data_IF_505520311083
#
_entry.id   IF_505520311083
#
_cell.length_a   1.000
_cell.length_b   1.000
_cell.length_c   1.000
_cell.angle_alpha   90.00
_cell.angle_beta   90.00
_cell.angle_gamma   90.00
#
_symmetry.space_group_name_H-M   'P 1'
#
loop_
_entity.id
_entity.type
_entity.pdbx_description
1 polymer ?
#
# COMPACT_ATOMS: atom_id res chain seq x y z
N UNK A 1 31.68 2.83 -3.35
CA UNK A 1 31.34 4.17 -4.44
C UNK A 1 30.15 3.38 -5.64
N UNK A 2 28.90 4.56 -6.38
CA UNK A 2 27.97 3.72 -7.35
C UNK A 2 28.40 2.64 -8.02
N UNK A 3 28.41 2.06 -8.67
CA UNK A 3 28.63 0.87 -9.90
C UNK A 3 27.77 0.83 -10.68
N UNK A 4 28.09 2.23 -11.61
CA UNK A 4 26.95 2.61 -12.49
C UNK A 4 27.64 1.93 -14.21
N UNK A 5 26.91 0.90 -14.83
CA UNK A 5 26.91 0.64 -16.09
C UNK A 5 26.99 1.80 -16.87
N UNK A 6 28.09 1.48 -18.01
CA UNK A 6 28.42 2.43 -18.81
C UNK A 6 27.14 2.52 -19.78
N UNK A 7 26.31 2.03 -20.03
CA UNK A 7 24.93 2.50 -21.15
C UNK A 7 23.80 3.08 -20.26
N UNK A 8 24.09 3.07 -18.93
CA UNK A 8 22.64 3.63 -18.12
C UNK A 8 23.15 5.21 -17.96
N UNK A 9 22.06 6.39 -18.35
CA UNK A 9 22.03 7.49 -18.37
C UNK A 9 21.55 8.33 -16.85
N UNK A 10 22.52 8.66 -16.45
CA UNK A 10 22.38 9.34 -14.43
C UNK A 10 22.45 10.83 -14.83
N UNK A 11 21.58 11.49 -14.06
CA UNK A 11 21.76 12.69 -14.01
C UNK A 11 22.83 12.88 -13.37
N UNK A 12 23.23 14.48 -13.65
CA UNK A 12 24.46 15.13 -12.76
C UNK A 12 24.00 15.39 -11.59
N UNK A 13 22.73 15.83 -11.31
CA UNK A 13 22.09 16.39 -9.94
C UNK A 13 21.70 14.79 -9.12
N UNK A 14 21.84 13.63 -9.64
CA UNK A 14 21.07 12.66 -8.91
C UNK A 14 21.98 12.60 -7.79
N UNK A 15 21.07 11.95 -6.95
CA UNK A 15 22.73 11.73 -5.46
C UNK A 15 22.32 10.37 -5.28
N UNK A 16 23.35 9.71 -5.64
CA UNK A 16 23.58 7.75 -5.36
C UNK A 16 24.62 7.93 -4.11
N UNK A 17 23.92 6.87 -3.62
CA UNK A 17 24.29 6.22 -2.20
C UNK A 17 25.52 5.48 -2.38
N UNK A 18 26.52 4.93 -1.15
CA UNK A 18 27.61 3.73 -1.48
C UNK A 18 26.68 2.42 -1.78
N UNK A 19 27.75 2.10 -2.33
CA UNK A 19 27.21 0.61 -3.20
C UNK A 19 25.74 0.59 -4.48
N UNK A 20 25.38 1.61 -4.33
CA UNK A 20 24.49 1.65 -5.13
C UNK A 20 24.82 1.25 -6.84
N UNK A 21 23.97 -0.34 -6.81
CA UNK A 21 24.47 -0.79 -9.15
C UNK A 21 23.09 -0.27 -9.41
N UNK A 22 23.67 0.65 -10.62
CA UNK A 22 23.11 0.72 -11.50
C UNK A 22 23.22 -0.09 -13.26
N UNK A 23 22.27 -1.22 -13.46
CA UNK A 23 22.51 -1.82 -14.79
C UNK A 23 21.85 -1.02 -15.99
N UNK A 24 22.65 -1.60 -17.33
CA UNK A 24 22.66 -1.18 -18.75
C UNK A 24 21.07 -0.39 -18.66
N UNK A 25 21.04 0.72 -19.33
CA UNK A 25 19.88 1.38 -19.70
C UNK A 25 19.25 1.80 -19.06
N UNK A 26 19.22 1.46 -17.34
CA UNK A 26 18.95 2.22 -16.96
C UNK A 26 18.66 3.80 -17.01
N UNK A 27 17.94 5.14 -16.49
CA UNK A 27 17.44 6.11 -16.58
C UNK A 27 17.11 6.35 -15.26
N UNK A 28 17.79 7.90 -14.88
CA UNK A 28 17.81 7.93 -13.29
C UNK A 28 18.27 9.70 -13.61
N UNK A 29 16.28 10.15 -13.76
CA UNK A 29 16.69 11.64 -14.21
C UNK A 29 17.07 12.76 -12.80
N UNK A 30 16.72 14.34 -12.86
CA UNK A 30 17.32 15.17 -12.04
C UNK A 30 16.51 14.82 -11.23
N UNK A 31 17.30 15.58 -10.16
CA UNK A 31 16.66 15.65 -8.67
C UNK A 31 16.17 14.48 -7.52
N UNK A 32 16.83 13.14 -8.41
CA UNK A 32 16.45 11.85 -7.84
C UNK A 32 17.47 11.55 -6.29
N UNK A 33 16.98 10.93 -5.52
CA UNK A 33 17.95 10.41 -5.05
C UNK A 33 17.35 9.17 -4.27
N UNK A 34 19.02 8.52 -4.20
CA UNK A 34 18.72 6.90 -3.57
C UNK A 34 19.56 6.36 -2.80
N UNK A 35 19.17 6.08 -1.49
CA UNK A 35 20.07 5.61 -0.43
C UNK A 35 20.84 4.23 -0.77
N UNK A 36 21.76 3.97 0.09
CA UNK A 36 23.05 3.04 -0.45
C UNK A 36 22.48 1.21 -0.39
N UNK A 37 23.32 1.05 -0.89
CA UNK A 37 22.91 -0.68 -0.93
C UNK A 37 22.36 -0.94 -2.09
N UNK A 38 21.41 0.01 -2.90
CA UNK A 38 20.37 -0.05 -3.92
C UNK A 38 20.79 -0.85 -4.97
N UNK A 39 20.26 -1.19 -5.79
CA UNK A 39 20.56 -2.74 -7.01
C UNK A 39 19.08 -1.98 -7.87
N UNK A 40 19.52 -1.22 -9.14
CA UNK A 40 18.63 -1.01 -10.05
C UNK A 40 19.10 -1.68 -11.20
N UNK A 41 17.95 -2.80 -11.83
CA UNK A 41 18.03 -4.09 -12.75
C UNK A 41 18.28 -2.80 -14.17
N UNK A 42 18.79 -4.03 -15.34
CA UNK A 42 18.76 -3.08 -17.08
C UNK A 42 17.18 -2.96 -16.93
N UNK A 43 17.18 -1.35 -17.71
CA UNK A 43 16.38 -0.53 -18.20
C UNK A 43 15.15 -0.15 -17.48
N UNK A 44 15.61 -0.36 -16.28
CA UNK A 44 14.66 0.79 -14.88
C UNK A 44 14.83 2.00 -15.13
N UNK A 45 13.79 2.81 -14.77
CA UNK A 45 13.21 4.10 -14.89
C UNK A 45 12.88 4.92 -13.61
N UNK A 46 13.87 5.90 -12.52
CA UNK A 46 13.86 6.41 -11.72
C UNK A 46 13.69 7.78 -12.37
N UNK A 47 12.80 8.28 -11.86
CA UNK A 47 11.97 9.56 -13.20
C UNK A 47 11.88 11.10 -11.21
N UNK A 48 12.33 12.05 -12.02
CA UNK A 48 12.37 13.01 -11.14
C UNK A 48 11.51 13.26 -10.01
N UNK A 49 12.01 13.86 -8.68
CA UNK A 49 11.37 14.34 -7.62
C UNK A 49 10.99 12.61 -6.77
N UNK A 50 11.76 11.63 -7.12
CA UNK A 50 11.69 10.62 -6.46
C UNK A 50 12.59 10.21 -5.15
N UNK A 51 12.75 10.07 -4.09
CA UNK A 51 12.88 9.63 -2.36
C UNK A 51 13.45 8.20 -2.56
N UNK A 52 14.64 7.56 -2.72
CA UNK A 52 14.40 5.77 -1.94
C UNK A 52 15.40 5.56 -1.18
N UNK A 53 14.98 5.44 -0.20
CA UNK A 53 15.56 4.61 1.42
C UNK A 53 16.78 3.66 0.48
N UNK A 54 17.62 2.81 1.56
CA UNK A 54 18.63 1.92 1.71
C UNK A 54 17.91 0.49 1.30
N UNK A 55 18.92 -0.02 0.55
CA UNK A 55 18.76 -1.91 -0.02
C UNK A 55 17.14 -1.83 -1.17
N UNK A 56 17.05 -0.97 -1.62
CA UNK A 56 15.67 -1.16 -2.32
C UNK A 56 16.45 -2.44 -3.61
N UNK A 57 15.56 -2.77 -3.58
CA UNK A 57 15.95 -3.86 -5.24
C UNK A 57 15.04 -3.23 -6.54
N UNK A 58 14.99 -2.92 -7.44
CA UNK A 58 14.41 -2.55 -8.80
C UNK A 58 14.48 -3.25 -9.82
N UNK A 59 13.20 -4.13 -10.34
CA UNK A 59 14.05 -4.92 -11.16
C UNK A 59 13.87 -4.36 -12.83
N UNK A 60 13.93 -5.03 -14.00
CA UNK A 60 13.52 -4.37 -15.48
C UNK A 60 12.41 -4.19 -15.78
N UNK A 61 12.43 -3.02 -16.30
CA UNK A 61 11.05 -2.00 -17.00
C UNK A 61 10.34 -1.41 -15.71
N UNK A 62 10.71 -1.58 -14.24
CA UNK A 62 9.87 -0.41 -13.25
C UNK A 62 10.33 0.78 -13.77
N UNK A 63 9.46 1.30 -13.76
CA UNK A 63 9.09 2.68 -13.62
C UNK A 63 8.66 3.51 -12.19
N UNK A 64 9.54 3.95 -11.40
CA UNK A 64 9.22 4.57 -10.34
C UNK A 64 9.26 6.58 -10.27
N UNK A 65 8.03 6.83 -9.94
CA UNK A 65 8.01 8.72 -10.35
C UNK A 65 7.46 8.87 -11.75
N UNK A 66 6.73 7.82 -12.20
CA UNK A 66 6.52 8.33 -13.39
C UNK A 66 4.55 9.18 -13.24
N UNK A 67 4.67 10.24 -13.95
CA UNK A 67 3.64 11.49 -13.77
C UNK A 67 2.17 10.88 -13.41
N UNK A 68 1.44 11.08 -12.78
CA UNK A 68 -0.02 11.17 -12.13
C UNK A 68 -0.87 11.08 -13.11
N UNK A 69 -1.68 9.54 -13.49
CA UNK A 69 -2.74 9.33 -14.29
C UNK A 69 -3.85 10.09 -13.83
N UNK A 70 -3.76 11.14 -14.07
CA UNK A 70 -4.79 12.08 -13.67
C UNK A 70 -5.04 13.50 -14.78
N UNK A 71 -5.79 13.36 -15.55
CA UNK A 71 -5.81 14.40 -16.77
C UNK A 71 -6.03 15.65 -16.24
N UNK A 72 -6.10 16.51 -15.17
CA UNK A 72 -5.82 17.34 -14.59
C UNK A 72 -4.67 17.99 -14.11
N UNK A 73 -3.34 16.95 -14.02
CA UNK A 73 -1.99 17.30 -13.71
C UNK A 73 -1.66 18.34 -14.34
N UNK A 74 -0.81 19.05 -13.29
CA UNK A 74 0.07 20.05 -14.06
C UNK A 74 1.85 19.73 -14.05
N UNK A 75 1.85 19.17 -14.75
CA UNK A 75 3.36 18.48 -14.67
C UNK A 75 4.47 19.62 -14.69
N UNK A 76 4.36 20.37 -14.34
CA UNK A 76 4.77 21.47 -13.70
C UNK A 76 4.90 21.90 -12.27
N UNK A 77 4.32 20.79 -11.76
CA UNK A 77 3.77 20.48 -10.03
C UNK A 77 4.53 20.01 -9.86
N UNK A 78 5.64 20.75 -8.58
CA UNK A 78 6.66 19.76 -7.84
C UNK A 78 5.69 18.72 -6.52
N UNK A 79 5.96 17.22 -7.31
CA UNK A 79 5.17 16.09 -6.39
C UNK A 79 6.34 15.45 -6.25
N UNK A 80 6.05 14.35 -5.78
CA UNK A 80 7.01 13.49 -4.82
C UNK A 80 6.53 12.27 -5.06
N UNK A 81 7.63 11.08 -4.78
CA UNK A 81 7.51 9.98 -4.31
C UNK A 81 8.60 9.83 -3.12
N UNK A 82 8.36 9.30 -2.50
CA UNK A 82 9.03 8.80 -1.31
C UNK A 82 9.17 7.16 -0.88
N UNK A 83 9.88 6.55 -0.62
CA UNK A 83 10.05 5.17 -0.82
C UNK A 83 10.97 4.90 0.42
N UNK A 84 10.68 3.80 1.48
CA UNK A 84 11.76 3.60 2.79
C UNK A 84 12.53 2.78 1.84
N UNK A 85 13.02 1.57 3.20
CA UNK A 85 14.10 0.91 2.93
C UNK A 85 13.92 -0.56 2.59
N UNK A 86 14.73 -1.43 2.05
CA UNK A 86 14.71 -2.68 1.89
C UNK A 86 13.34 -3.81 0.85
N UNK A 87 12.78 -2.89 0.21
CA UNK A 87 11.71 -3.01 -1.04
C UNK A 87 11.65 -3.96 -1.88
N UNK A 88 11.69 -4.67 -2.43
CA UNK A 88 11.36 -5.14 -3.99
C UNK A 88 10.22 -5.03 -4.80
N UNK A 89 10.98 -4.53 -6.10
CA UNK A 89 10.11 -3.85 -7.27
C UNK A 89 10.58 -4.85 -8.15
N UNK A 90 9.69 -5.85 -8.37
CA UNK A 90 9.75 -6.67 -9.30
C UNK A 90 9.45 -6.21 -10.75
N UNK A 91 9.12 -6.97 -12.46
CA UNK A 91 9.55 -6.29 -13.70
C UNK A 91 8.01 -5.60 -13.68
N UNK A 92 8.26 -5.17 -14.66
CA UNK A 92 7.39 -3.66 -15.16
C UNK A 92 6.56 -2.97 -13.72
N UNK A 93 6.83 -2.86 -12.83
CA UNK A 93 6.17 -2.11 -11.33
C UNK A 93 6.01 -1.05 -12.23
N UNK A 94 4.99 -0.08 -11.75
CA UNK A 94 4.87 1.58 -11.88
C UNK A 94 4.66 2.01 -10.81
N UNK A 95 5.16 3.33 -10.23
CA UNK A 95 4.72 4.24 -9.43
C UNK A 95 4.49 5.38 -9.69
N UNK A 96 3.33 6.09 -9.60
CA UNK A 96 3.32 7.01 -10.01
C UNK A 96 3.55 8.40 -9.00
N UNK A 97 4.12 9.37 -9.19
CA UNK A 97 4.47 10.25 -7.98
C UNK A 97 2.96 11.18 -7.62
N UNK A 98 2.87 11.94 -6.75
CA UNK A 98 1.97 12.67 -6.48
C UNK A 98 1.13 13.68 -7.02
N UNK A 99 -0.07 13.77 -6.84
CA UNK A 99 -1.18 15.34 -7.37
C UNK A 99 -0.99 16.03 -6.25
N UNK A 100 -1.03 17.90 -6.89
CA UNK A 100 -1.17 18.73 -5.78
C UNK A 100 0.38 19.28 -5.34
N UNK A 101 0.24 20.27 -5.74
CA UNK A 101 2.01 20.41 -4.93
C UNK A 101 2.34 20.34 -3.88
N UNK A 102 3.54 19.68 -3.52
CA UNK A 102 4.14 18.96 -2.47
C UNK A 102 3.71 18.11 -1.95
N UNK A 103 2.57 17.07 -2.60
CA UNK A 103 2.00 16.16 -2.28
C UNK A 103 3.11 14.88 -2.36
N UNK A 104 3.07 13.71 -2.00
CA UNK A 104 3.90 12.49 -2.65
C UNK A 104 2.92 11.20 -2.61
N UNK A 105 3.54 10.15 -3.45
CA UNK A 105 3.02 8.77 -3.10
C UNK A 105 4.02 8.56 -2.09
N UNK A 106 3.50 7.31 -1.02
CA UNK A 106 4.54 7.29 0.21
C UNK A 106 4.56 5.70 0.27
N UNK A 107 5.71 5.00 0.09
CA UNK A 107 5.87 3.45 0.02
C UNK A 107 6.70 3.27 1.20
N UNK A 108 6.23 2.72 2.02
CA UNK A 108 6.97 2.14 3.36
C UNK A 108 8.64 1.39 3.21
N UNK A 109 8.44 0.68 4.21
CA UNK A 109 9.54 -0.29 4.06
C UNK A 109 9.43 -2.15 3.94
N UNK A 110 10.48 -2.72 3.32
CA UNK A 110 9.95 -4.30 3.66
C UNK A 110 8.42 -4.91 2.47
N UNK A 111 8.24 -3.65 1.83
CA UNK A 111 7.10 -4.10 0.93
C UNK A 111 7.66 -4.90 -0.17
N UNK A 112 6.58 -5.45 -0.76
CA UNK A 112 7.28 -6.49 -2.01
C UNK A 112 5.38 -6.99 -2.83
N UNK A 113 6.64 -6.19 -4.49
CA UNK A 113 5.56 -5.77 -5.15
C UNK A 113 5.84 -6.61 -6.50
N UNK A 114 5.19 -8.06 -6.99
CA UNK A 114 5.28 -8.97 -7.93
C UNK A 114 5.10 -7.83 -9.48
N UNK A 115 5.12 -8.76 -10.43
CA UNK A 115 5.71 -8.15 -11.62
C UNK A 115 4.01 -7.65 -12.11
N UNK A 116 4.32 -6.09 -12.86
CA UNK A 116 2.76 -5.67 -12.85
C UNK A 116 2.31 -4.81 -12.14
N UNK A 117 2.47 -4.92 -10.96
CA UNK A 117 2.03 -4.08 -9.69
C UNK A 117 2.09 -2.37 -9.85
N UNK A 118 0.88 -1.55 -9.49
CA UNK A 118 0.45 -0.35 -9.90
C UNK A 118 0.41 0.33 -8.38
N UNK A 119 1.24 1.44 -8.16
CA UNK A 119 0.73 2.79 -7.32
C UNK A 119 -0.08 3.36 -8.37
N UNK A 120 -1.11 4.08 -7.99
CA UNK A 120 -1.46 5.77 -8.32
C UNK A 120 -1.16 6.70 -6.86
N UNK A 121 -1.19 7.72 -7.76
CA UNK A 121 -0.96 9.21 -7.46
C UNK A 121 -0.87 9.08 -6.05
N UNK A 122 -0.71 9.58 -5.00
CA UNK A 122 -0.75 9.75 -3.32
C UNK A 122 -1.27 8.62 -2.59
N UNK A 123 -0.80 7.38 -3.50
CA UNK A 123 -0.99 6.27 -2.40
C UNK A 123 0.12 5.91 -1.02
N UNK A 124 -0.38 5.78 -0.41
CA UNK A 124 0.39 5.31 0.76
C UNK A 124 0.19 4.19 1.56
N UNK A 125 1.26 3.52 1.12
CA UNK A 125 1.32 2.12 1.44
C UNK A 125 2.64 1.85 2.45
N UNK A 126 2.37 0.89 3.31
CA UNK A 126 2.76 1.02 4.80
C UNK A 126 3.76 -0.29 4.75
N UNK A 127 4.22 -0.69 6.09
CA UNK A 127 5.49 -1.60 5.95
C UNK A 127 4.94 -2.65 5.61
N UNK A 128 6.06 -3.77 4.99
CA UNK A 128 5.64 -5.15 4.76
C UNK A 128 4.21 -5.40 4.30
N UNK A 129 4.09 -4.74 3.38
CA UNK A 129 2.58 -4.72 2.02
C UNK A 129 3.01 -5.55 0.87
N UNK A 130 2.25 -6.49 0.57
CA UNK A 130 2.90 -7.27 -0.69
C UNK A 130 1.84 -7.22 -1.78
N UNK A 131 1.97 -6.25 -2.84
CA UNK A 131 1.44 -6.17 -4.73
C UNK A 131 1.29 -7.30 -5.11
N UNK A 132 0.52 -8.48 -5.14
CA UNK A 132 1.09 -9.56 -5.98
C UNK A 132 0.54 -8.92 -7.81
N UNK A 133 1.04 -10.33 -8.44
CA UNK A 133 0.80 -9.81 -10.20
C UNK A 133 -0.46 -9.16 -10.56
N UNK A 134 -0.11 -8.12 -11.13
CA UNK A 134 -1.42 -7.29 -11.46
C UNK A 134 -2.23 -6.82 -10.51
N UNK A 135 -1.43 -6.27 -9.61
CA UNK A 135 -2.41 -5.85 -8.51
C UNK A 135 -2.01 -4.26 -8.64
N UNK A 136 -3.40 -3.32 -8.30
CA UNK A 136 -3.06 -1.87 -8.86
C UNK A 136 -4.14 -1.32 -7.05
N UNK A 137 -3.36 -0.21 -6.80
CA UNK A 137 -3.88 0.81 -5.89
C UNK A 137 -4.22 1.82 -6.70
N UNK A 138 -5.60 2.70 -6.63
CA UNK A 138 -5.52 4.18 -7.20
C UNK A 138 -5.30 4.95 -6.42
N UNK A 139 -5.31 6.37 -7.29
CA UNK A 139 -4.85 7.20 -6.02
C UNK A 139 -5.68 7.50 -5.32
N UNK A 140 -4.75 8.06 -4.34
CA UNK A 140 -4.97 7.89 -2.63
C UNK A 140 -5.65 7.17 -2.18
N UNK A 141 -5.46 5.30 -2.78
CA UNK A 141 -5.60 4.59 -1.68
C UNK A 141 -4.69 4.28 -0.31
N UNK A 142 -5.36 3.64 0.70
CA UNK A 142 -4.17 3.24 1.58
C UNK A 142 -4.31 1.58 1.43
N UNK A 143 -2.85 1.59 1.57
CA UNK A 143 -2.52 -0.28 2.29
C UNK A 143 -1.68 -0.20 3.70
N UNK A 144 -2.61 -0.50 4.29
CA UNK A 144 -1.82 -0.91 6.22
C UNK A 144 -0.94 -1.83 6.07
N UNK A 145 -0.17 -1.87 7.16
CA UNK A 145 0.49 -2.57 7.25
C UNK A 145 0.96 -3.86 7.09
N UNK A 146 1.56 -5.40 6.48
CA UNK A 146 1.05 -6.08 5.87
C UNK A 146 -0.16 -6.62 5.35
N UNK A 147 -0.77 -5.72 4.75
CA UNK A 147 -1.90 -6.37 3.54
C UNK A 147 -1.77 -6.87 2.98
N UNK A 148 -2.08 -7.95 2.30
CA UNK A 148 -2.14 -8.59 1.00
C UNK A 148 -2.72 -8.14 -0.24
N UNK A 149 -2.32 -8.07 -1.12
CA UNK A 149 -3.10 -7.53 -2.53
C UNK A 149 -2.74 -8.73 -3.59
N UNK A 150 -3.59 -9.92 -3.66
CA UNK A 150 -3.20 -11.17 -4.30
C UNK A 150 -3.22 -10.59 -5.97
N UNK A 151 -3.25 -11.69 -6.58
CA UNK A 151 -3.13 -11.17 -8.10
C UNK A 151 -4.35 -10.78 -9.00
N UNK A 152 -3.79 -9.97 -9.68
CA UNK A 152 -5.41 -8.73 -10.25
C UNK A 152 -6.03 -8.02 -9.24
N UNK A 153 -5.90 -7.62 -7.93
CA UNK A 153 -6.47 -6.91 -7.12
C UNK A 153 -6.47 -5.60 -7.47
N UNK A 154 -7.91 -5.05 -7.53
CA UNK A 154 -8.00 -3.85 -8.07
C UNK A 154 -8.85 -2.80 -6.80
N UNK A 155 -7.99 -1.79 -6.25
CA UNK A 155 -8.72 -1.23 -5.03
C UNK A 155 -8.58 0.24 -5.61
N UNK A 156 -10.16 0.63 -5.76
CA UNK A 156 -10.62 1.90 -5.87
C UNK A 156 -10.04 3.13 -5.21
N UNK A 157 -9.52 4.47 -5.75
CA UNK A 157 -9.15 5.93 -5.32
C UNK A 157 -10.34 5.97 -3.92
N UNK A 158 -9.33 6.24 -3.02
CA UNK A 158 -9.69 6.87 -1.79
C UNK A 158 -10.18 5.84 -0.56
N UNK A 159 -9.85 4.53 -0.70
CA UNK A 159 -10.01 3.46 -0.34
C UNK A 159 -9.25 2.96 0.75
N UNK A 160 -8.87 2.71 1.89
CA UNK A 160 -8.21 2.56 2.83
C UNK A 160 -8.42 0.59 2.91
N UNK A 161 -7.25 -0.09 2.84
CA UNK A 161 -6.86 -1.63 3.47
C UNK A 161 -6.63 -1.35 4.55
N UNK A 162 -7.01 -2.22 5.63
CA UNK A 162 -6.88 -2.05 6.56
C UNK A 162 -5.35 -3.69 7.07
N UNK A 163 -4.77 -2.75 8.11
CA UNK A 163 -3.56 -3.87 8.61
C UNK A 163 -4.10 -5.14 8.79
N UNK A 164 -3.13 -6.27 8.03
CA UNK A 164 -2.81 -7.74 7.69
C UNK A 164 -4.25 -8.14 6.98
N UNK A 165 -5.34 -7.11 6.13
CA UNK A 165 -6.44 -7.45 5.29
C UNK A 165 -5.47 -8.70 4.09
N UNK A 166 -5.98 -9.68 3.86
CA UNK A 166 -5.96 -9.94 2.31
C UNK A 166 -7.04 -9.88 1.43
N UNK A 167 -6.77 -9.47 0.17
CA UNK A 167 -7.81 -9.49 -1.23
C UNK A 167 -7.41 -10.89 -1.95
N UNK A 168 -8.07 -11.82 -2.10
CA UNK A 168 -7.89 -12.70 -2.65
C UNK A 168 -8.29 -12.35 -4.62
N UNK A 169 -7.13 -13.52 -5.33
CA UNK A 169 -6.88 -12.78 -6.54
C UNK A 169 -8.09 -12.64 -7.53
N UNK A 170 -8.26 -11.51 -8.43
CA UNK A 170 -9.70 -10.94 -9.23
C UNK A 170 -10.39 -10.28 -8.22
N UNK A 171 -10.06 -10.23 -7.08
CA UNK A 171 -10.58 -9.89 -6.17
C UNK A 171 -10.93 -7.93 -6.53
N UNK A 172 -11.44 -7.07 -5.79
CA UNK A 172 -11.44 -6.17 -5.82
C UNK A 172 -12.50 -5.43 -4.78
N UNK A 173 -12.00 -3.49 -4.41
CA UNK A 173 -12.85 -3.10 -3.76
C UNK A 173 -13.03 -1.59 -4.02
N UNK A 174 -14.09 -0.91 -3.77
CA UNK A 174 -14.48 0.69 -3.86
C UNK A 174 -14.80 1.04 -2.41
N UNK A 175 -14.67 -0.04 -1.31
CA UNK A 175 -14.58 0.35 -0.05
C UNK A 175 -13.68 0.13 0.70
N UNK A 176 -14.02 0.64 2.04
CA UNK A 176 -12.97 0.19 3.08
C UNK A 176 -13.17 -1.00 3.62
N UNK A 177 -12.04 -1.98 3.62
CA UNK A 177 -11.51 -3.27 3.77
C UNK A 177 -11.13 -3.14 5.71
N UNK A 178 -11.70 -3.56 6.21
CA UNK A 178 -10.94 -3.03 7.41
C UNK A 178 -9.94 -4.52 8.10
N UNK A 179 -9.53 -4.14 9.18
CA UNK A 179 -8.33 -5.08 9.31
C UNK A 179 -8.41 -6.67 9.64
N UNK A 180 -7.12 -7.31 9.23
CA UNK A 180 -7.21 -8.87 9.69
C UNK A 180 -8.40 -9.44 9.02
N UNK A 181 -9.07 -8.99 8.06
CA UNK A 181 -10.16 -9.55 7.00
C UNK A 181 -9.49 -9.69 6.03
N UNK A 182 -9.86 -11.40 6.01
CA UNK A 182 -10.27 -11.68 3.95
C UNK A 182 -11.40 -11.45 3.58
N UNK A 183 -10.91 -10.29 2.01
CA UNK A 183 -11.78 -10.22 1.12
C UNK A 183 -11.77 -11.02 -0.06
N UNK A 184 -12.91 -11.36 -1.05
CA UNK A 184 -13.53 -12.08 -1.82
C UNK A 184 -14.32 -11.16 -2.80
N UNK A 185 -14.02 -11.26 -4.33
CA UNK A 185 -14.92 -10.72 -5.19
C UNK A 185 -14.55 -9.34 -5.02
N UNK A 186 -15.79 -9.07 -5.53
CA UNK A 186 -16.00 -7.38 -5.50
C UNK A 186 -16.68 -6.73 -4.04
N UNK A 187 -15.95 -5.66 -3.58
CA UNK A 187 -16.83 -5.58 -1.94
C UNK A 187 -17.30 -6.80 -1.43
N UNK A 188 -16.69 -7.25 -0.64
CA UNK A 188 -17.16 -8.67 -0.04
C UNK A 188 -15.95 -9.17 1.28
N UNK A 189 -16.49 -8.71 1.97
CA UNK A 189 -15.52 -9.64 3.25
C UNK A 189 -16.17 -10.72 3.46
N UNK A 190 -14.72 -11.96 3.61
CA UNK A 190 -15.70 -13.26 3.65
C UNK A 190 -15.32 -13.90 4.98
N UNK A 191 -14.73 -13.08 5.91
CA UNK A 191 -14.35 -13.84 7.35
C UNK A 191 -12.71 -13.13 7.74
N UNK A 192 -12.26 -13.33 9.16
CA UNK A 192 -11.20 -13.23 9.40
C UNK A 192 -10.06 -13.52 8.33
N UNK A 193 -8.91 -13.18 8.93
CA UNK A 193 -7.48 -13.65 8.08
C UNK A 193 -6.81 -14.51 9.16
N UNK A 194 -7.65 -15.43 9.58
CA UNK A 194 -7.34 -16.35 10.69
C UNK A 194 -5.89 -17.49 10.61
N UNK A 195 -5.87 -16.97 9.42
CA UNK A 195 -3.93 -17.79 9.29
C UNK A 195 -2.68 -16.98 9.11
N UNK A 196 -3.68 -15.74 8.55
CA UNK A 196 -2.50 -14.72 9.07
C UNK A 196 -2.16 -14.17 10.56
N UNK A 197 -3.47 -14.44 11.11
CA UNK A 197 -3.10 -14.11 12.55
C UNK A 197 -2.54 -15.22 13.52
N UNK A 198 -2.78 -16.40 13.22
CA UNK A 198 -2.14 -17.56 13.70
C UNK A 198 -0.59 -17.15 13.21
N UNK A 199 -0.13 -17.61 12.32
CA UNK A 199 1.48 -17.15 11.83
C UNK A 199 1.56 -15.78 12.35
N UNK A 200 1.42 -15.00 12.93
CA UNK A 200 1.72 -13.82 13.70
C UNK A 200 2.23 -13.72 15.20
N UNK A 201 3.70 -14.18 15.36
CA UNK A 201 3.98 -14.36 17.10
C UNK A 201 3.77 -13.23 17.77
N UNK A 202 3.74 -12.13 17.26
CA UNK A 202 2.98 -10.62 18.18
C UNK A 202 1.82 -10.60 18.12
N UNK A 203 0.86 -11.64 17.89
CA UNK A 203 -0.28 -11.58 17.91
C UNK A 203 -1.14 -12.83 19.12
N UNK A 204 -1.59 -12.24 19.89
CA UNK A 204 -1.62 -13.04 21.31
C UNK A 204 -2.75 -13.94 21.13
N UNK A 205 -3.06 -14.96 21.69
CA UNK A 205 -4.36 -15.68 21.86
C UNK A 205 -5.29 -14.90 22.20
N UNK A 206 -5.67 -13.97 23.35
CA UNK A 206 -5.86 -12.75 24.18
C UNK A 206 -5.93 -11.69 22.74
N UNK A 207 -5.45 -11.37 22.24
CA UNK A 207 -5.45 -10.56 20.91
C UNK A 207 -6.47 -10.95 19.47
N UNK A 208 -6.55 -11.98 19.61
CA UNK A 208 -7.01 -13.07 18.20
C UNK A 208 -8.58 -13.18 18.98
N UNK A 209 -8.74 -13.24 20.26
CA UNK A 209 -10.04 -13.42 20.95
C UNK A 209 -10.78 -11.90 20.38
N UNK A 210 -10.01 -11.11 21.40
CA UNK A 210 -10.69 -9.44 21.00
C UNK A 210 -10.63 -9.00 19.91
N UNK A 211 -10.09 -9.28 18.64
CA UNK A 211 -9.96 -9.07 17.09
C UNK A 211 -11.61 -9.58 16.28
N UNK A 212 -11.40 -11.29 17.11
CA UNK A 212 -13.06 -12.23 16.56
C UNK A 212 -14.24 -11.11 17.03
N UNK A 213 -14.31 -10.54 18.78
CA UNK A 213 -15.34 -10.12 19.21
C UNK A 213 -15.01 -8.50 18.30
N UNK A 214 -14.30 -8.04 17.96
CA UNK A 214 -14.50 -6.36 17.19
C UNK A 214 -15.05 -6.78 15.72
N UNK A 215 -14.86 -7.95 15.06
CA UNK A 215 -14.98 -8.41 13.58
C UNK A 215 -16.91 -8.77 13.77
N UNK A 216 -16.99 -9.24 15.79
CA UNK A 216 -18.61 -9.86 15.15
C UNK A 216 -19.16 -8.66 15.67
N UNK A 217 -18.99 -7.34 15.96
CA UNK A 217 -19.48 -6.27 16.27
C UNK A 217 -19.64 -5.76 15.08
N UNK A 218 -18.53 -5.26 14.09
CA UNK A 218 -18.83 -4.67 13.17
C UNK A 218 -19.39 -5.26 12.26
N UNK A 219 -19.59 -6.90 12.06
CA UNK A 219 -20.48 -7.36 11.27
C UNK A 219 -21.83 -7.76 11.72
N UNK A 220 -22.38 -7.42 12.96
CA UNK A 220 -23.39 -8.35 13.08
C UNK A 220 -24.85 -7.88 12.92
N UNK A 221 -25.80 -8.66 12.32
CA UNK A 221 -26.59 -8.31 11.54
C UNK A 221 -27.70 -7.08 11.80
N UNK A 222 -27.66 -6.43 10.85
CA UNK A 222 -28.20 -4.89 11.38
C UNK A 222 -27.97 -4.02 12.01
N UNK A 223 -26.65 -4.18 12.38
CA UNK A 223 -25.58 -2.75 12.91
C UNK A 223 -24.84 -2.49 11.71
N UNK A 224 -24.92 -0.83 11.75
CA UNK A 224 -23.87 -0.26 10.87
C UNK A 224 -22.54 0.00 11.61
N UNK A 225 -22.19 0.59 10.77
CA UNK A 225 -20.49 1.08 11.33
C UNK A 225 -20.60 1.82 12.36
N UNK A 226 -21.42 2.82 12.71
CA UNK A 226 -21.75 3.97 13.48
C UNK A 226 -21.89 3.32 14.65
N UNK A 227 -22.91 2.85 15.22
CA UNK A 227 -23.16 1.21 16.15
C UNK A 227 -22.90 0.22 16.03
N UNK A 228 -21.79 0.28 15.25
CA UNK A 228 -20.69 -0.82 15.99
C UNK A 228 -19.88 -0.66 16.36
N UNK A 229 -19.26 1.08 16.06
CA UNK A 229 -19.09 1.76 16.93
C UNK A 229 -18.79 1.93 18.10
N UNK A 230 -20.29 2.85 18.77
CA UNK A 230 -20.74 2.92 19.72
C UNK A 230 -20.84 1.69 20.67
N UNK A 231 -20.83 0.57 20.42
CA UNK A 231 -20.80 -0.91 20.89
C UNK A 231 -19.19 -1.41 21.41
N UNK A 232 -18.31 -0.88 20.21
CA UNK A 232 -16.66 -1.08 21.08
C UNK A 232 -16.51 -0.27 21.74
N UNK A 233 -17.14 1.12 22.09
CA UNK A 233 -16.55 2.05 23.12
C UNK A 233 -17.35 1.77 24.16
N UNK A 234 -18.15 1.49 24.29
CA UNK A 234 -18.57 0.46 25.38
C UNK A 234 -17.47 -0.41 26.26
N UNK A 235 -17.14 -1.05 25.34
CA UNK A 235 -15.88 -1.98 25.95
C UNK A 235 -14.42 -1.50 26.51
N UNK A 236 -14.73 -2.05 27.80
CA UNK A 236 -13.41 -0.84 28.55
C UNK A 236 -11.88 -1.33 28.14
N UNK A 237 -11.39 -2.42 28.22
CA UNK A 237 -10.53 -2.31 27.47
C UNK A 237 -10.07 -3.40 25.79
N UNK A 238 -9.67 -2.64 24.84
CA UNK A 238 -9.23 -3.85 23.53
C UNK A 238 -7.21 -3.60 23.70
N UNK A 239 -6.67 -4.53 23.92
CA UNK A 239 -5.61 -4.35 23.39
C UNK A 239 -5.28 -4.05 22.22
N UNK A 240 -4.33 -3.59 21.48
CA UNK A 240 -3.30 -2.82 21.04
C UNK A 240 -3.84 -3.16 19.80
N UNK A 241 -3.71 -4.73 19.09
CA UNK A 241 -4.23 -5.01 18.28
C UNK A 241 -5.87 -4.86 17.62
N UNK A 242 -6.46 -5.28 18.83
CA UNK A 242 -8.29 -4.87 18.85
C UNK A 242 -8.73 -3.38 18.79
N UNK A 243 -7.84 -3.16 19.21
CA UNK A 243 -7.76 -1.23 18.78
C UNK A 243 -7.42 -0.68 17.31
N UNK A 244 -6.58 -1.43 16.91
CA UNK A 244 -6.49 -1.17 15.31
C UNK A 244 -7.77 -1.44 14.74
N UNK A 245 -8.59 -2.55 14.41
CA UNK A 245 -9.69 -2.84 14.20
C UNK A 245 -10.67 -1.74 14.56
N UNK A 246 -11.03 -1.44 16.43
CA UNK A 246 -11.90 -0.42 16.41
C UNK A 246 -11.53 1.10 15.99
N UNK A 247 -10.52 1.88 15.73
CA UNK A 247 -9.83 3.10 15.22
C UNK A 247 -10.09 2.94 13.49
N UNK A 248 -9.65 1.89 13.01
CA UNK A 248 -10.45 1.91 11.47
C UNK A 248 -11.82 1.95 11.11
N UNK A 249 -12.34 1.53 12.38
CA UNK A 249 -13.98 1.71 12.38
C UNK A 249 -14.69 2.73 12.09
N UNK A 250 -13.77 3.49 13.35
CA UNK A 250 -14.02 4.96 13.98
C UNK A 250 -13.78 5.80 12.31
N UNK A 251 -12.41 5.79 12.16
CA UNK A 251 -11.80 6.41 10.79
C UNK A 251 -13.06 6.47 9.77
N UNK A 252 -13.78 5.01 9.22
CA UNK A 252 -14.43 5.22 8.40
C UNK A 252 -15.79 5.64 8.86
N UNK A 253 -16.32 5.77 9.82
CA UNK A 253 -17.69 6.25 10.29
C UNK A 253 -17.34 8.17 10.34
N UNK A 254 -16.50 8.41 10.45
CA UNK A 254 -15.75 9.75 10.82
C UNK A 254 -14.92 10.98 9.65
N UNK A 255 -15.04 9.68 8.64
CA UNK A 255 -14.84 10.12 6.88
C UNK A 255 -15.61 10.96 6.59
N UNK A 256 -14.62 12.26 5.86
CA UNK A 256 -14.95 13.10 4.87
C UNK A 256 -14.91 12.92 3.64
N UNK A 257 -15.54 13.44 2.51
CA UNK A 257 -15.35 13.46 1.47
C UNK A 257 -13.75 13.70 1.04
N UNK A 258 -12.96 13.67 0.17
CA UNK A 258 -13.17 12.50 -0.72
C UNK A 258 -13.40 10.89 -0.04
N UNK A 259 -12.99 10.68 1.17
CA UNK A 259 -12.94 9.80 1.79
C UNK A 259 -13.87 8.91 2.12
N UNK A 260 -15.18 9.56 2.25
CA UNK A 260 -16.62 9.10 2.46
C UNK A 260 -16.80 7.60 1.90
N UNK A 261 -16.25 6.67 2.19
CA UNK A 261 -17.02 5.17 1.49
C UNK A 261 -17.21 4.41 2.54
N UNK A 262 -18.07 3.43 2.20
CA UNK A 262 -18.50 2.49 3.06
C UNK A 262 -17.62 1.53 3.99
N UNK A 263 -17.69 1.32 4.94
CA UNK A 263 -17.16 -0.01 5.60
C UNK A 263 -17.63 -1.24 4.08
N UNK A 264 -16.36 -2.16 4.29
CA UNK A 264 -16.77 -3.27 2.91
C UNK A 264 -18.21 -4.21 3.67
N UNK A 265 -18.84 -4.62 3.40
CA UNK A 265 -20.07 -5.51 3.54
C UNK A 265 -19.22 -7.03 3.88
N UNK A 266 -20.12 -7.72 4.51
CA UNK A 266 -19.49 -9.24 4.72
C UNK A 266 -21.08 -9.78 4.00
N UNK A 267 -21.06 -10.37 2.98
CA UNK A 267 -22.25 -11.21 2.43
C UNK A 267 -22.11 -12.21 2.77
N UNK A 268 -23.28 -12.85 3.80
CA UNK A 268 -23.16 -14.21 4.32
C UNK A 268 -23.51 -15.05 2.63
N UNK A 269 -22.66 -16.52 2.58
CA UNK A 269 -22.84 -17.20 1.56
C UNK A 269 -24.39 -17.96 1.55
N UNK A 270 -25.25 -17.59 0.93
CA UNK A 270 -26.58 -18.09 0.63
C UNK A 270 -26.42 -19.73 0.46
#
# INVERSE_FOLDING_TARGET
>A
MPKIHPMAMVDPSAQLGQDVEVGAGCIIEEDVKIGPGCVLRPYSIIRQFTTMGSNNFVDSFTVIGGLPQDYKFDPASATYVQIGNDNVFRENVTINRGTGAGNATVIGNHTYWFTCAHAGHNAQVADEVIMANGSALGGWACAGRRANLSANVVIHQFCWIGEMAIIQGNGGSSTHIPPYTMSANINNVIGLNKVGLHRAPWISDLDREQIKEAFRIAYHPGVGPAKALVQMDEHLEWGAAAGVFREFVRKVVLAQPPYKRPLCRMRLRG
#
